data_IF_613844372043
#
_entry.id   IF_613844372043
#
_cell.length_a   1.000
_cell.length_b   1.000
_cell.length_c   1.000
_cell.angle_alpha   90.00
_cell.angle_beta   90.00
_cell.angle_gamma   90.00
#
_symmetry.space_group_name_H-M   'P 1'
#
loop_
_entity.id
_entity.type
_entity.pdbx_description
1 polymer ?
#
# COMPACT_ATOMS: atom_id res chain seq x y z
N UNK A 1 -22.97 -56.67 -10.98
CA UNK A 1 -23.03 -55.52 -10.37
C UNK A 1 -22.02 -55.15 -9.46
N UNK A 2 -20.68 -54.85 -10.09
CA UNK A 2 -19.30 -54.93 -8.97
C UNK A 2 -19.60 -53.11 -9.02
N UNK A 3 -19.55 -52.42 -7.91
CA UNK A 3 -19.38 -50.88 -7.86
C UNK A 3 -17.91 -50.87 -7.50
N UNK A 4 -16.97 -49.92 -8.50
CA UNK A 4 -16.09 -50.00 -8.55
C UNK A 4 -15.43 -48.92 -7.38
N UNK A 5 -14.55 -49.74 -6.81
CA UNK A 5 -13.93 -48.84 -5.17
C UNK A 5 -12.79 -47.95 -6.26
N UNK A 6 -13.41 -47.07 -5.84
CA UNK A 6 -12.26 -45.73 -5.86
C UNK A 6 -10.97 -45.63 -4.85
N UNK A 7 -10.07 -46.37 -5.16
CA UNK A 7 -8.98 -46.30 -4.60
C UNK A 7 -8.42 -44.93 -4.06
N UNK A 8 -8.68 -44.52 -2.64
CA UNK A 8 -8.23 -43.25 -1.98
C UNK A 8 -7.01 -43.26 -1.80
N UNK A 9 -5.82 -43.29 -3.04
CA UNK A 9 -4.58 -43.13 -2.60
C UNK A 9 -4.21 -41.80 -1.80
N UNK A 10 -3.71 -41.53 -0.70
CA UNK A 10 -2.71 -40.80 -0.19
C UNK A 10 -2.20 -39.75 -0.84
N UNK A 11 -2.28 -38.32 -0.17
CA UNK A 11 -1.16 -37.30 -0.07
C UNK A 11 -1.52 -36.12 -1.78
N UNK A 12 -2.26 -35.30 -0.81
CA UNK A 12 -2.85 -34.17 -2.01
C UNK A 12 -3.58 -33.96 -3.25
N UNK A 13 -4.69 -33.40 -3.36
CA UNK A 13 -5.66 -33.72 -4.68
C UNK A 13 -4.67 -32.61 -5.94
N UNK A 14 -4.98 -33.05 -7.34
CA UNK A 14 -4.27 -32.34 -8.22
C UNK A 14 -4.07 -30.86 -8.07
N UNK A 15 -5.49 -30.33 -7.53
CA UNK A 15 -5.45 -29.05 -7.30
C UNK A 15 -4.69 -28.48 -6.05
N UNK A 16 -4.53 -28.85 -5.27
CA UNK A 16 -3.72 -28.68 -4.20
C UNK A 16 -1.99 -28.55 -4.14
N UNK A 17 -2.00 -29.72 -5.17
CA UNK A 17 -0.47 -29.82 -5.85
C UNK A 17 -0.03 -28.95 -7.01
N UNK A 18 -0.77 -28.65 -8.07
CA UNK A 18 -0.66 -26.81 -8.78
C UNK A 18 -0.75 -25.69 -7.44
N UNK A 19 -1.82 -25.40 -6.62
CA UNK A 19 -1.38 -24.47 -5.76
C UNK A 19 0.16 -24.53 -4.89
N UNK A 20 0.75 -25.62 -4.74
CA UNK A 20 1.64 -25.76 -3.71
C UNK A 20 3.06 -25.50 -4.75
N UNK A 21 2.74 -25.96 -6.01
CA UNK A 21 4.04 -25.43 -7.07
C UNK A 21 3.96 -23.97 -7.40
N UNK A 22 2.71 -23.16 -7.53
CA UNK A 22 2.90 -22.03 -7.36
C UNK A 22 3.53 -21.12 -6.69
N UNK A 23 2.68 -21.48 -5.24
CA UNK A 23 3.93 -21.05 -4.24
C UNK A 23 4.95 -21.02 -4.01
N UNK A 24 5.91 -22.52 -4.37
CA UNK A 24 7.05 -22.22 -4.11
C UNK A 24 7.78 -21.51 -5.54
N UNK A 25 7.32 -21.81 -6.47
CA UNK A 25 7.83 -20.43 -7.67
C UNK A 25 7.67 -19.24 -7.31
N UNK A 26 6.67 -18.43 -6.42
CA UNK A 26 6.82 -16.96 -6.21
C UNK A 26 7.30 -17.11 -4.67
N UNK A 27 7.36 -17.83 -3.90
CA UNK A 27 8.78 -17.95 -2.90
C UNK A 27 9.83 -17.76 -3.03
N UNK A 28 10.70 -18.85 -4.44
CA UNK A 28 11.59 -18.91 -4.73
C UNK A 28 12.13 -17.40 -5.42
N UNK A 29 10.92 -16.69 -6.28
CA UNK A 29 11.36 -15.48 -6.98
C UNK A 29 11.17 -14.53 -5.82
N UNK A 30 10.60 -14.35 -4.43
CA UNK A 30 10.84 -13.07 -3.65
C UNK A 30 12.06 -13.76 -2.90
N UNK A 31 12.88 -14.63 -2.54
CA UNK A 31 13.99 -15.40 -1.98
C UNK A 31 14.90 -14.39 -2.72
N UNK A 32 14.76 -14.84 -4.63
CA UNK A 32 16.10 -14.67 -5.34
C UNK A 32 15.97 -12.62 -5.27
N UNK A 33 14.49 -12.36 -5.32
CA UNK A 33 14.90 -10.73 -5.55
C UNK A 33 15.53 -9.78 -4.16
N UNK A 34 15.04 -10.53 -2.70
CA UNK A 34 15.50 -9.79 -1.95
C UNK A 34 16.48 -10.21 -1.45
N UNK A 35 17.46 -11.07 -2.27
CA UNK A 35 18.46 -11.30 -2.05
C UNK A 35 19.42 -10.79 -2.62
N UNK A 36 19.61 -11.04 -3.94
CA UNK A 36 20.36 -10.74 -5.19
C UNK A 36 19.79 -9.75 -6.29
N UNK A 37 18.58 -9.31 -6.08
CA UNK A 37 18.12 -8.42 -6.89
C UNK A 37 16.96 -8.56 -8.29
N UNK A 38 15.94 -7.99 -8.59
CA UNK A 38 15.30 -8.60 -9.47
C UNK A 38 15.97 -9.59 -10.75
N UNK A 39 16.65 -9.12 -11.54
CA UNK A 39 17.79 -9.43 -12.64
C UNK A 39 17.91 -11.00 -12.21
N UNK A 40 18.12 -11.42 -10.81
CA UNK A 40 18.75 -12.33 -10.52
C UNK A 40 17.41 -14.20 -10.59
N UNK A 41 16.02 -13.26 -10.73
CA UNK A 41 15.15 -13.76 -10.66
C UNK A 41 14.45 -14.28 -12.00
N UNK A 42 15.31 -15.08 -12.34
CA UNK A 42 15.63 -15.94 -14.23
C UNK A 42 14.39 -17.37 -13.90
N UNK A 43 13.69 -17.45 -14.84
CA UNK A 43 12.92 -19.03 -14.82
C UNK A 43 13.89 -19.76 -14.20
N UNK A 44 14.99 -20.31 -14.81
CA UNK A 44 16.09 -20.82 -14.93
C UNK A 44 16.20 -21.16 -13.12
N UNK A 45 17.13 -19.89 -12.64
CA UNK A 45 17.12 -19.63 -11.46
C UNK A 45 16.18 -19.82 -10.37
N UNK A 46 14.72 -19.48 -10.93
CA UNK A 46 13.45 -19.67 -9.58
C UNK A 46 12.69 -21.48 -10.28
N UNK A 47 13.68 -22.01 -11.11
CA UNK A 47 12.87 -23.55 -10.87
C UNK A 47 13.99 -23.90 -10.40
N UNK A 48 15.39 -23.84 -10.55
CA UNK A 48 16.56 -24.19 -9.69
C UNK A 48 16.06 -24.10 -7.96
N UNK A 49 15.44 -23.15 -7.57
CA UNK A 49 15.73 -22.59 -6.20
C UNK A 49 14.34 -23.29 -5.71
N UNK A 50 13.22 -23.31 -6.49
CA UNK A 50 12.27 -23.75 -6.07
C UNK A 50 12.09 -25.32 -6.09
N UNK A 51 12.70 -26.02 -6.89
CA UNK A 51 12.86 -27.19 -7.08
C UNK A 51 11.57 -28.09 -7.60
N UNK A 52 10.94 -27.03 -8.75
CA UNK A 52 9.90 -27.06 -10.05
C UNK A 52 10.90 -26.80 -11.12
N UNK A 53 9.99 -27.98 -12.12
CA UNK A 53 10.76 -27.45 -13.61
C UNK A 53 10.41 -26.61 -14.71
N UNK A 54 11.03 -26.37 -15.51
CA UNK A 54 10.70 -25.31 -16.60
C UNK A 54 8.87 -25.88 -17.34
N UNK A 55 8.70 -26.74 -17.68
CA UNK A 55 7.77 -27.42 -17.94
C UNK A 55 6.55 -27.12 -17.00
N UNK A 56 6.36 -27.22 -15.41
CA UNK A 56 5.98 -26.63 -14.39
C UNK A 56 5.85 -25.65 -13.87
N UNK A 57 6.82 -24.57 -14.66
CA UNK A 57 7.01 -23.71 -14.57
C UNK A 57 5.43 -22.56 -15.41
N UNK A 58 5.91 -23.12 -16.65
CA UNK A 58 5.25 -22.58 -17.68
C UNK A 58 3.49 -23.30 -17.37
N UNK A 59 3.27 -24.05 -16.67
CA UNK A 59 2.12 -24.37 -16.58
C UNK A 59 1.05 -23.78 -15.49
N UNK A 60 1.76 -22.50 -14.87
CA UNK A 60 1.77 -21.21 -13.99
C UNK A 60 2.26 -20.03 -14.27
N UNK A 61 2.72 -20.11 -15.20
CA UNK A 61 3.22 -18.32 -15.84
C UNK A 61 3.59 -18.56 -16.77
N UNK A 62 3.37 -17.83 -17.84
CA UNK A 62 4.13 -17.82 -19.87
C UNK A 62 5.53 -17.30 -19.69
N UNK A 63 6.21 -16.79 -18.41
CA UNK A 63 7.34 -16.04 -18.71
C UNK A 63 7.10 -15.77 -17.22
N UNK A 64 8.96 -15.00 -17.07
CA UNK A 64 9.08 -13.94 -16.09
C UNK A 64 8.58 -13.04 -15.26
N UNK A 65 7.59 -12.23 -16.07
CA UNK A 65 7.43 -11.05 -15.87
C UNK A 65 5.80 -11.40 -15.46
N UNK A 66 4.98 -12.47 -15.72
CA UNK A 66 3.75 -12.91 -15.48
C UNK A 66 3.97 -13.74 -13.72
N UNK A 67 5.09 -13.89 -13.67
CA UNK A 67 5.61 -14.23 -11.82
C UNK A 67 5.83 -12.91 -11.32
N UNK A 68 6.46 -12.46 -11.41
CA UNK A 68 6.97 -11.06 -11.19
C UNK A 68 5.48 -10.38 -10.54
N UNK A 69 4.30 -9.75 -11.70
CA UNK A 69 3.53 -10.10 -11.42
C UNK A 69 2.72 -10.30 -10.20
N UNK A 70 2.54 -11.61 -9.93
CA UNK A 70 1.83 -12.53 -9.20
C UNK A 70 2.92 -11.98 -7.80
N UNK A 71 4.02 -12.31 -7.67
CA UNK A 71 4.55 -12.00 -6.24
C UNK A 71 4.46 -10.53 -6.15
N UNK A 72 4.29 -9.75 -6.80
CA UNK A 72 4.22 -8.26 -6.36
C UNK A 72 2.58 -8.21 -5.76
N UNK A 73 1.40 -9.02 -6.33
CA UNK A 73 -0.01 -9.48 -5.93
C UNK A 73 -0.42 -10.09 -4.46
N UNK A 74 0.89 -10.81 -4.39
CA UNK A 74 1.01 -11.86 -3.06
C UNK A 74 1.66 -10.47 -2.10
N UNK A 75 2.51 -10.28 -2.28
CA UNK A 75 3.16 -8.83 -1.16
C UNK A 75 1.66 -7.97 -1.12
N UNK A 76 1.47 -7.28 -2.02
CA UNK A 76 0.64 -6.72 -2.06
C UNK A 76 -1.00 -6.95 -1.13
N UNK A 77 -1.26 -7.89 -1.40
CA UNK A 77 -2.73 -8.89 -0.31
C UNK A 77 -1.68 -8.97 1.42
N UNK A 78 -0.86 -9.09 1.54
CA UNK A 78 0.11 -9.73 2.68
C UNK A 78 0.43 -8.11 3.66
N UNK A 79 0.46 -6.92 3.08
CA UNK A 79 0.95 -5.81 2.90
C UNK A 79 -0.74 -5.08 3.57
N UNK A 80 -1.83 -5.21 2.79
CA UNK A 80 -2.80 -4.55 2.70
C UNK A 80 -3.46 -5.60 3.98
N UNK A 81 -3.14 -6.86 4.17
CA UNK A 81 -3.97 -7.50 5.51
C UNK A 81 -3.32 -6.87 6.65
N UNK A 82 -2.13 -6.97 6.70
CA UNK A 82 -1.25 -6.94 7.80
C UNK A 82 -1.83 -5.03 8.61
N UNK A 83 -1.87 -4.00 7.54
CA UNK A 83 -2.27 -2.65 7.25
C UNK A 83 -3.39 -2.85 8.48
N UNK A 84 -4.98 -3.38 7.33
CA UNK A 84 -6.11 -3.62 7.38
C UNK A 84 -6.30 -3.98 8.74
N UNK A 85 -6.03 -5.19 9.66
CA UNK A 85 -5.99 -5.94 10.56
C UNK A 85 -5.61 -4.50 12.03
N UNK A 86 -4.62 -3.86 11.79
CA UNK A 86 -4.21 -3.23 12.41
C UNK A 86 -4.70 -1.63 12.84
N UNK A 87 -6.18 -1.23 11.58
CA UNK A 87 -6.54 -0.25 12.03
C UNK A 87 -7.62 -0.12 13.41
N UNK A 88 -7.11 0.82 14.11
CA UNK A 88 -8.42 0.74 15.65
C UNK A 88 -9.66 1.06 15.18
N UNK A 89 -10.52 0.50 15.98
CA UNK A 89 -12.19 1.23 15.62
C UNK A 89 -12.54 2.56 16.09
N UNK A 90 -12.88 3.09 15.56
CA UNK A 90 -13.54 4.43 15.23
C UNK A 90 -13.25 5.57 16.74
N UNK A 91 -13.14 6.71 16.79
CA UNK A 91 -12.99 8.15 17.75
C UNK A 91 -11.89 8.23 18.15
N UNK A 92 -11.20 7.87 17.36
CA UNK A 92 -9.27 8.66 17.05
C UNK A 92 -8.90 9.90 16.44
N UNK A 93 -8.14 10.32 16.92
CA UNK A 93 -7.75 12.00 15.39
C UNK A 93 -7.13 10.57 14.70
N UNK A 94 -6.46 11.50 13.48
CA UNK A 94 -6.15 11.14 12.27
C UNK A 94 -4.98 10.21 12.68
N UNK A 95 -3.98 10.57 13.67
CA UNK A 95 -2.57 10.69 13.96
C UNK A 95 -2.32 9.30 14.53
N UNK A 96 -3.62 8.91 15.87
CA UNK A 96 -4.12 7.89 16.48
C UNK A 96 -4.52 6.58 15.37
N UNK A 97 -4.83 6.95 14.33
CA UNK A 97 -5.87 5.84 13.59
C UNK A 97 -4.62 5.54 12.51
N UNK A 98 -3.61 6.42 12.12
CA UNK A 98 -2.45 6.50 11.54
C UNK A 98 -1.48 5.36 12.00
N UNK A 99 -1.33 5.43 13.46
CA UNK A 99 0.09 4.49 14.41
C UNK A 99 -0.25 2.97 14.33
N UNK A 100 -1.57 2.47 14.21
CA UNK A 100 -1.20 1.06 14.97
C UNK A 100 -0.70 0.40 13.08
N UNK A 101 -1.10 0.77 12.56
CA UNK A 101 -1.16 0.28 10.77
C UNK A 101 0.45 0.73 10.36
N UNK A 102 1.08 1.90 10.69
CA UNK A 102 2.70 2.08 10.38
C UNK A 102 2.93 1.43 11.10
N UNK A 103 2.87 0.84 12.33
CA UNK A 103 3.46 -0.18 13.40
C UNK A 103 3.68 -1.21 12.74
N UNK A 104 2.19 -2.02 12.61
CA UNK A 104 2.72 -3.24 11.43
C UNK A 104 3.31 -3.02 10.56
N UNK A 105 3.29 -2.05 9.53
CA UNK A 105 4.25 -1.98 8.19
C UNK A 105 5.33 -1.81 8.76
N UNK A 106 6.07 -1.19 9.47
CA UNK A 106 7.18 -1.46 9.91
C UNK A 106 7.73 -2.73 10.63
N UNK A 107 6.59 -2.79 11.84
CA UNK A 107 7.25 -3.98 12.13
C UNK A 107 7.38 -6.00 10.89
N UNK A 108 6.52 -5.44 10.33
CA UNK A 108 6.88 -6.87 9.38
C UNK A 108 7.63 -6.72 8.20
N UNK A 109 8.47 -5.05 7.80
CA UNK A 109 9.49 -4.92 7.31
C UNK A 109 10.98 -5.28 7.81
N UNK A 110 10.82 -5.04 9.44
CA UNK A 110 12.20 -5.12 10.12
C UNK A 110 12.23 -6.95 10.37
N UNK A 111 11.29 -7.71 10.39
CA UNK A 111 10.87 -9.11 10.50
C UNK A 111 11.41 -9.73 9.33
N UNK A 112 11.57 -8.83 8.22
CA UNK A 112 11.67 -9.68 6.71
C UNK A 112 12.14 -8.36 5.87
N UNK A 113 13.37 -8.00 5.92
CA UNK A 113 13.51 -7.06 4.86
C UNK A 113 13.82 -6.80 3.87
N UNK A 114 13.58 -8.23 3.14
CA UNK A 114 13.62 -8.72 1.65
C UNK A 114 12.25 -8.58 1.29
N UNK A 115 11.24 -7.91 2.05
CA UNK A 115 10.06 -7.76 1.54
C UNK A 115 10.12 -6.66 1.38
N UNK A 116 10.29 -5.30 2.69
CA UNK A 116 10.64 -4.27 2.13
C UNK A 116 11.36 -3.98 0.92
N UNK A 117 12.91 -4.49 0.71
CA UNK A 117 13.55 -4.28 -0.52
C UNK A 117 12.72 -4.63 -1.42
N UNK A 118 12.16 -5.72 -1.72
CA UNK A 118 11.45 -6.09 -2.77
C UNK A 118 10.21 -4.82 -3.58
N UNK A 119 9.65 -4.45 -2.51
CA UNK A 119 8.58 -3.52 -2.71
C UNK A 119 8.97 -1.94 -2.81
N UNK A 120 9.82 -1.30 -2.09
CA UNK A 120 10.51 -0.31 -1.84
C UNK A 120 11.71 0.19 -2.71
N UNK A 121 12.67 -0.37 -3.12
CA UNK A 121 13.99 -0.50 -3.14
C UNK A 121 14.15 -1.01 -5.14
N UNK A 122 14.07 -2.51 -4.87
CA UNK A 122 13.87 -2.75 -6.79
C UNK A 122 12.91 -2.59 -7.33
N UNK A 123 11.69 -2.17 -6.80
CA UNK A 123 10.49 -1.40 -7.96
C UNK A 123 11.26 -0.41 -8.88
N UNK A 124 12.16 0.81 -7.65
CA UNK A 124 12.53 1.72 -8.38
C UNK A 124 13.65 1.72 -9.75
N UNK A 125 14.03 1.00 -10.09
CA UNK A 125 15.22 0.44 -11.18
C UNK A 125 14.90 -0.18 -12.30
N UNK A 126 13.17 -1.60 -12.38
CA UNK A 126 13.32 -2.22 -13.45
C UNK A 126 12.09 -1.56 -13.81
N UNK A 127 11.35 -1.50 -14.87
CA UNK A 127 10.35 -0.82 -16.06
C UNK A 127 9.08 -1.27 -15.26
N UNK A 128 9.05 -2.91 -15.76
CA UNK A 128 7.47 -3.19 -15.00
C UNK A 128 7.24 -3.05 -13.72
N UNK A 129 8.71 -3.49 -12.71
CA UNK A 129 8.16 -2.77 -11.59
C UNK A 129 7.99 -1.78 -11.18
N UNK A 130 8.79 -0.99 -11.87
CA UNK A 130 7.87 0.54 -11.36
C UNK A 130 6.63 0.51 -12.00
N UNK A 131 5.90 -0.06 -12.74
CA UNK A 131 4.32 -0.16 -13.21
C UNK A 131 3.56 -0.70 -12.18
N UNK A 132 4.44 -1.43 -11.84
CA UNK A 132 3.33 -2.32 -10.72
C UNK A 132 3.39 -1.43 -9.53
N UNK A 133 4.66 -1.03 -8.93
CA UNK A 133 4.72 -0.07 -7.74
C UNK A 133 3.80 0.87 -7.70
N UNK A 134 3.72 1.55 -9.14
CA UNK A 134 2.43 2.34 -9.42
C UNK A 134 1.14 2.34 -8.72
N UNK A 135 0.79 0.95 -9.57
CA UNK A 135 -0.68 0.49 -9.31
C UNK A 135 -0.60 -0.37 -7.96
N UNK A 136 0.59 -0.28 -6.66
CA UNK A 136 0.56 -0.36 -5.77
C UNK A 136 0.39 0.53 -4.77
N UNK A 137 1.15 1.32 -5.13
CA UNK A 137 0.92 2.71 -4.64
C UNK A 137 -0.39 3.36 -4.30
N UNK A 138 -1.10 3.46 -5.57
CA UNK A 138 -2.31 4.11 -6.08
C UNK A 138 -3.51 3.13 -5.17
N UNK A 139 -3.34 1.99 -4.72
CA UNK A 139 -4.17 0.82 -4.34
C UNK A 139 -4.13 1.35 -3.16
N UNK A 140 -3.05 1.61 -1.95
CA UNK A 140 -2.71 1.71 -0.94
C UNK A 140 -3.28 3.65 -0.97
N UNK A 141 -3.14 4.52 -1.69
CA UNK A 141 -4.04 5.78 -1.50
C UNK A 141 -5.25 5.39 -1.15
N UNK A 142 -6.41 4.52 -2.50
CA UNK A 142 -7.15 3.85 -2.20
C UNK A 142 -8.02 3.13 -1.01
N UNK A 143 -7.08 2.71 -0.30
CA UNK A 143 -7.18 2.27 0.89
C UNK A 143 -7.22 3.30 1.85
N UNK A 144 -6.19 4.07 2.09
CA UNK A 144 -6.20 5.19 3.34
C UNK A 144 -7.43 6.07 3.25
N UNK A 145 -7.35 6.35 1.56
CA UNK A 145 -8.86 7.80 1.70
C UNK A 145 -10.32 6.38 2.26
N UNK A 146 -10.63 5.08 1.85
CA UNK A 146 -11.60 4.58 1.74
C UNK A 146 -11.65 4.53 3.73
N UNK A 147 -10.43 3.98 4.30
CA UNK A 147 -10.52 4.02 5.84
C UNK A 147 -10.82 5.08 6.37
N UNK A 148 -10.13 6.29 6.32
CA UNK A 148 -10.34 7.18 6.58
C UNK A 148 -11.70 7.71 6.36
N UNK A 149 -12.51 8.16 5.48
CA UNK A 149 -13.96 8.27 4.97
C UNK A 149 -15.01 7.25 5.98
N UNK A 150 -14.71 6.42 6.40
CA UNK A 150 -15.07 5.63 7.54
C UNK A 150 -14.97 5.74 8.74
N UNK A 151 -14.01 6.05 8.98
CA UNK A 151 -13.35 6.37 10.54
C UNK A 151 -13.68 8.06 10.84
N UNK A 152 -12.71 8.71 9.85
CA UNK A 152 -12.81 10.12 9.83
C UNK A 152 -14.32 11.12 9.36
N UNK A 153 -14.89 11.68 9.72
CA UNK A 153 -15.98 12.57 9.42
C UNK A 153 -15.83 13.46 8.17
N UNK A 154 -15.31 12.64 7.40
CA UNK A 154 -14.85 13.85 5.93
C UNK A 154 -15.77 13.81 5.20
N UNK A 155 -16.32 15.40 4.90
CA UNK A 155 -17.31 15.27 4.21
C UNK A 155 -17.02 15.32 2.66
N UNK A 156 -17.84 15.25 1.84
CA UNK A 156 -17.99 15.21 0.50
C UNK A 156 -17.37 16.29 -0.45
N UNK A 157 -17.38 17.79 0.43
CA UNK A 157 -16.78 18.46 -0.40
C UNK A 157 -14.92 18.76 0.12
N UNK A 158 -14.53 18.00 1.20
CA UNK A 158 -13.29 17.44 0.97
C UNK A 158 -12.76 16.22 0.23
N UNK A 159 -13.88 15.63 -0.24
CA UNK A 159 -12.98 13.96 -0.54
C UNK A 159 -11.74 14.27 -1.75
N UNK A 160 -11.70 15.42 -2.53
CA UNK A 160 -10.31 15.48 -3.07
C UNK A 160 -9.43 15.47 -2.82
N UNK A 161 -9.44 16.84 -1.63
CA UNK A 161 -8.29 17.08 -0.77
C UNK A 161 -7.80 15.47 0.11
N UNK A 162 -8.52 15.06 0.53
CA UNK A 162 -9.14 13.70 1.09
C UNK A 162 -8.12 12.45 0.39
N UNK A 163 -7.72 12.70 -1.24
CA UNK A 163 -7.53 11.64 -1.91
C UNK A 163 -5.94 12.55 -1.96
N UNK A 164 -6.30 13.61 -2.68
CA UNK A 164 -4.32 14.23 -2.54
C UNK A 164 -3.72 13.97 -1.07
N UNK A 165 -4.23 14.46 0.16
CA UNK A 165 -3.73 14.23 1.38
C UNK A 165 -3.31 12.62 1.58
N UNK A 166 -4.24 11.45 0.97
CA UNK A 166 -4.21 10.21 0.98
C UNK A 166 -2.31 9.73 -0.08
N UNK A 167 -2.85 10.22 -1.72
CA UNK A 167 -1.20 10.05 -2.38
C UNK A 167 -0.35 10.70 -1.69
N UNK A 168 -0.13 12.16 -1.26
CA UNK A 168 1.04 12.72 -0.72
C UNK A 168 1.44 11.48 1.01
N UNK A 169 0.94 11.04 1.47
CA UNK A 169 0.62 10.36 2.40
C UNK A 169 1.51 9.29 2.69
N UNK A 170 0.93 8.20 1.15
CA UNK A 170 1.39 6.85 0.87
C UNK A 170 2.93 7.16 0.33
N UNK A 171 2.67 8.22 -1.14
CA UNK A 171 4.03 8.33 -1.83
C UNK A 171 5.21 8.88 -0.68
N UNK A 172 4.80 10.24 0.48
CA UNK A 172 6.30 10.36 0.93
C UNK A 172 6.57 8.97 2.33
N UNK A 173 5.68 8.15 2.58
CA UNK A 173 5.73 7.08 3.36
C UNK A 173 6.57 6.08 2.46
N UNK A 174 6.25 5.37 1.04
CA UNK A 174 7.38 4.83 0.62
C UNK A 174 8.53 5.19 0.21
N UNK A 175 8.89 7.00 0.42
CA UNK A 175 10.20 7.23 -0.04
C UNK A 175 10.96 7.64 1.09
N UNK A 176 10.27 7.31 2.84
CA UNK A 176 11.03 7.25 3.60
C UNK A 176 11.14 5.71 3.40
N UNK A 177 10.36 4.89 3.59
CA UNK A 177 10.83 3.15 3.70
C UNK A 177 12.59 2.85 2.62
N UNK A 178 11.64 3.56 1.63
CA UNK A 178 13.17 3.58 0.59
C UNK A 178 14.58 4.02 1.44
N UNK A 179 14.59 4.76 1.84
CA UNK A 179 16.05 5.83 1.84
C UNK A 179 15.74 5.08 3.28
N UNK A 180 14.87 4.93 4.28
CA UNK A 180 15.63 3.60 5.51
C UNK A 180 16.26 2.60 5.29
N UNK A 181 15.39 2.00 4.13
CA UNK A 181 15.70 0.69 3.48
C UNK A 181 17.37 0.60 3.25
N UNK A 182 17.90 1.34 2.63
CA UNK A 182 19.15 1.78 1.81
C UNK A 182 19.72 2.63 3.26
N UNK A 183 19.71 2.65 4.22
CA UNK A 183 20.57 3.36 5.53
C UNK A 183 20.91 4.68 5.25
N UNK A 184 20.01 5.27 4.30
CA UNK A 184 20.27 6.98 4.07
C UNK A 184 19.16 7.52 5.00
N UNK A 185 18.63 6.41 6.03
CA UNK A 185 18.02 7.95 7.27
C UNK A 185 17.94 7.01 8.05
N UNK A 186 18.88 7.24 9.25
CA UNK A 186 19.06 7.05 10.53
C UNK A 186 18.19 6.91 11.76
N UNK A 187 17.13 6.38 11.25
CA UNK A 187 16.17 6.06 12.82
C UNK A 187 15.93 4.68 13.59
N UNK A 188 15.60 4.82 14.83
CA UNK A 188 14.81 3.38 15.06
C UNK A 188 13.49 3.29 14.83
N UNK A 189 13.38 2.14 14.75
CA UNK A 189 11.67 1.37 14.37
C UNK A 189 10.29 2.44 14.92
N UNK A 190 10.72 2.34 16.25
CA UNK A 190 9.64 3.53 16.98
C UNK A 190 9.80 4.66 16.75
N UNK A 191 10.81 5.57 16.51
CA UNK A 191 10.93 6.79 15.87
C UNK A 191 10.48 6.90 14.65
N UNK A 192 10.44 5.90 13.68
CA UNK A 192 10.18 6.17 12.39
C UNK A 192 8.57 5.86 12.63
N UNK A 193 7.98 5.00 13.44
CA UNK A 193 6.46 4.95 13.31
C UNK A 193 5.81 6.03 13.77
N UNK A 194 6.38 6.67 15.00
CA UNK A 194 6.02 7.55 15.53
C UNK A 194 5.91 9.42 14.64
N UNK A 195 6.84 9.37 14.06
CA UNK A 195 6.92 10.15 12.98
C UNK A 195 5.92 10.15 11.59
N UNK A 196 6.23 8.96 10.80
CA UNK A 196 5.59 8.28 10.28
C UNK A 196 3.79 9.19 10.34
N UNK A 197 3.71 8.41 11.05
CA UNK A 197 2.27 8.38 11.94
C UNK A 197 1.75 10.10 12.12
N UNK A 198 2.53 10.71 13.05
CA UNK A 198 2.40 12.03 12.55
C UNK A 198 2.08 13.14 12.02
N UNK A 199 3.05 12.47 10.70
CA UNK A 199 2.79 13.31 9.27
C UNK A 199 1.74 12.83 8.55
N UNK A 200 1.44 11.95 8.33
CA UNK A 200 0.37 10.99 7.94
C UNK A 200 -0.88 11.62 8.74
N UNK A 201 -0.99 11.64 10.04
CA UNK A 201 -2.02 12.47 11.00
C UNK A 201 -2.27 13.91 10.87
N UNK A 202 -0.61 14.84 10.51
CA UNK A 202 -1.36 16.01 10.31
C UNK A 202 -1.91 16.36 8.77
N UNK A 203 -2.08 15.38 7.65
CA UNK A 203 -2.57 15.65 6.33
C UNK A 203 -3.79 15.31 6.41
N UNK A 204 -4.32 14.70 7.26
CA UNK A 204 -5.42 13.98 7.85
C UNK A 204 -5.99 15.22 8.85
N UNK A 205 -5.82 15.90 9.56
CA UNK A 205 -6.39 16.44 10.23
C UNK A 205 -5.75 17.91 9.43
N UNK A 206 -5.13 18.41 8.36
CA UNK A 206 -5.73 19.32 7.50
C UNK A 206 -6.97 19.07 6.82
N UNK A 207 -7.29 18.07 6.16
CA UNK A 207 -8.53 17.12 5.61
C UNK A 207 -9.70 18.21 6.49
N UNK A 208 -9.46 17.49 7.94
CA UNK A 208 -10.71 18.01 8.69
C UNK A 208 -10.76 19.46 9.49
N UNK A 209 -9.97 20.45 9.00
CA UNK A 209 -9.72 21.81 9.28
C UNK A 209 -10.52 22.24 7.68
N UNK A 210 -10.64 22.02 6.90
CA UNK A 210 -11.69 22.42 5.78
C UNK A 210 -13.09 22.61 6.36
N UNK A 211 -13.51 21.38 7.05
CA UNK A 211 -14.88 21.36 7.88
C UNK A 211 -15.13 22.82 8.47
N UNK A 212 -14.32 23.31 9.04
CA UNK A 212 -14.75 24.37 9.57
C UNK A 212 -15.04 25.94 8.85
N UNK A 213 -14.53 25.85 7.27
CA UNK A 213 -14.06 27.05 6.84
C UNK A 213 -15.63 27.45 6.27
N UNK A 214 -16.26 26.79 6.27
CA UNK A 214 -18.03 27.09 6.17
C UNK A 214 -18.69 27.79 6.64
N UNK A 215 -18.38 28.56 8.02
CA UNK A 215 -18.71 29.34 9.09
C UNK A 215 -18.70 31.02 8.90
N UNK A 216 -18.50 31.96 7.67
CA UNK A 216 -18.48 32.85 7.71
C UNK A 216 -19.50 33.42 7.44
N UNK A 217 -20.22 34.29 8.46
CA UNK A 217 -21.55 34.78 8.49
C UNK A 217 -21.52 36.48 6.78
N UNK A 218 -22.61 36.01 6.30
CA UNK A 218 -22.90 36.48 5.10
C UNK A 218 -22.57 38.26 5.91
N UNK A 219 -21.63 38.86 5.53
CA UNK A 219 -21.54 40.61 5.75
C UNK A 219 -22.76 40.76 4.94
N UNK A 220 -23.74 41.35 5.57
CA UNK A 220 -25.34 42.11 5.14
C UNK A 220 -25.12 43.30 4.75
N UNK A 221 -24.81 43.50 3.24
CA UNK A 221 -24.42 44.78 2.50
C UNK A 221 -26.11 45.37 2.66
N UNK A 222 -25.78 46.19 4.06
CA UNK A 222 -26.80 47.45 4.35
C UNK A 222 -27.20 48.30 3.23
N UNK A 223 -27.98 48.34 2.21
CA UNK A 223 -27.95 50.11 1.48
C UNK A 223 -28.45 50.87 3.08
N UNK A 224 -27.36 51.62 2.85
CA UNK A 224 -27.77 53.10 3.22
C UNK A 224 -28.22 54.54 2.11
N UNK A 225 -28.77 54.94 1.85
CA UNK A 225 -29.60 55.35 0.83
C UNK A 225 -29.13 56.59 1.91
N UNK A 226 -29.23 58.14 0.97
CA UNK A 226 -28.93 59.48 1.50
C UNK A 226 -27.71 60.29 1.74
N UNK A 227 -27.31 60.73 0.12
CA UNK A 227 -28.40 62.29 -0.02
C UNK A 227 -27.68 63.68 0.61
N UNK A 228 -26.60 64.18 0.26
CA UNK A 228 -26.81 65.25 -0.04
C UNK A 228 -25.74 66.79 -0.27
N UNK A 229 -25.61 67.06 -1.65
CA UNK A 229 -25.71 68.43 -1.85
C UNK A 229 -24.01 68.87 -2.43
N UNK A 230 -24.15 69.60 -3.69
CA UNK A 230 -23.10 70.86 -4.02
C UNK A 230 -21.81 70.45 -4.87
N UNK A 231 -21.74 71.25 -5.60
CA UNK A 231 -21.84 72.24 -6.18
C UNK A 231 -20.95 72.90 -7.73
N UNK A 232 -21.10 73.64 -8.66
CA UNK A 232 -20.47 74.51 -9.26
C UNK A 232 -19.56 73.54 -9.73
N UNK A 233 -19.34 73.45 -11.98
CA UNK A 233 -19.67 74.38 -12.95
C UNK A 233 -20.34 73.89 -14.01
#
# INVERSE_FOLDING_TARGET
MRVRSVRVYSGMSAEQRHRRRRERLINAAVELIGTRGVTAATVTAVCATSGVTSRYFYQHFTDRDELLRAVYQQLYATFQEVIVQAIPDAGATPEVLAHAPIRALITMIESDRRLGRLLFVESATEPLLRELRSQLMAGFADLVLREARVRLDIPDSAVSVAHLASTLGVGGLFEVLRRWLDDELDFRTDELVAHCAGFLGSLGAYVLSLNTSETTPAATHRRAGGAAAGDSQ
#
